data_IF_297200590471
#
_entry.id   IF_297200590471
#
_cell.length_a   1.000
_cell.length_b   1.000
_cell.length_c   1.000
_cell.angle_alpha   90.00
_cell.angle_beta   90.00
_cell.angle_gamma   90.00
#
_symmetry.space_group_name_H-M   'P 1'
#
loop_
_entity.id
_entity.type
_entity.pdbx_description
1 polymer ?
#
# COMPACT_ATOMS: atom_id res chain seq x y z
N UNK A 1 6.85 -8.22 24.50
CA UNK A 1 7.16 -8.77 23.14
C UNK A 1 6.59 -8.51 22.16
N UNK A 2 6.85 -7.82 20.75
CA UNK A 2 6.31 -7.45 19.90
C UNK A 2 5.80 -8.76 18.73
N UNK A 3 5.07 -9.41 18.57
CA UNK A 3 4.82 -10.60 17.89
C UNK A 3 5.63 -10.07 16.60
N UNK A 4 6.28 -11.32 16.38
CA UNK A 4 6.74 -11.05 14.50
C UNK A 4 5.93 -11.28 13.51
N UNK A 5 5.60 -10.28 13.13
CA UNK A 5 4.13 -10.58 12.13
C UNK A 5 5.00 -11.19 10.67
N UNK A 6 4.76 -12.25 10.72
CA UNK A 6 4.93 -13.56 9.51
C UNK A 6 4.69 -12.23 8.11
N UNK A 7 5.47 -12.60 7.27
CA UNK A 7 4.89 -11.80 5.99
C UNK A 7 3.64 -12.61 5.45
N UNK A 8 2.84 -11.43 5.00
CA UNK A 8 1.87 -12.47 4.68
C UNK A 8 1.71 -13.03 3.26
N UNK A 9 1.05 -14.39 3.36
CA UNK A 9 1.10 -15.40 2.13
C UNK A 9 -0.07 -14.68 1.11
N UNK A 10 -1.25 -13.95 1.37
CA UNK A 10 -2.40 -13.57 0.44
C UNK A 10 -2.26 -12.69 0.68
N UNK A 11 -3.38 -12.14 -0.35
CA UNK A 11 -3.78 -10.28 -0.08
C UNK A 11 -4.64 -10.04 1.18
N UNK A 12 -5.55 -11.32 0.96
CA UNK A 12 -6.28 -11.08 2.56
C UNK A 12 -5.61 -11.07 3.91
N UNK A 13 -4.87 -11.39 3.81
CA UNK A 13 -3.26 -11.76 5.37
C UNK A 13 -2.56 -10.37 5.21
N UNK A 14 -2.08 -9.84 4.06
CA UNK A 14 -1.82 -8.56 3.86
C UNK A 14 -2.97 -7.36 4.87
N UNK A 15 -3.87 -7.38 4.66
CA UNK A 15 -5.03 -6.30 4.92
C UNK A 15 -5.28 -6.66 6.84
N UNK A 16 -5.01 -7.97 7.10
CA UNK A 16 -4.97 -8.08 8.47
C UNK A 16 -3.80 -7.86 9.64
N UNK A 17 -2.98 -6.83 8.26
CA UNK A 17 -1.01 -6.54 8.82
C UNK A 17 -1.24 -4.75 8.70
N UNK A 18 -2.51 -4.52 7.94
CA UNK A 18 -2.61 -3.36 7.73
C UNK A 18 -2.59 -2.08 8.64
N UNK A 19 -2.32 -1.54 9.16
CA UNK A 19 -2.33 -0.41 10.24
C UNK A 19 -2.45 0.80 10.12
N UNK A 20 -2.88 1.64 10.55
CA UNK A 20 -2.84 3.29 10.01
C UNK A 20 -1.08 3.52 9.92
N UNK A 21 -0.48 4.14 8.78
CA UNK A 21 1.15 4.53 8.89
C UNK A 21 1.78 3.51 8.54
N UNK A 22 1.35 2.84 7.95
CA UNK A 22 1.83 1.03 7.23
C UNK A 22 1.72 0.83 5.69
N UNK A 23 2.41 0.82 4.88
CA UNK A 23 2.13 -0.07 3.30
C UNK A 23 2.77 -1.36 3.44
N UNK A 24 1.94 -2.68 2.40
CA UNK A 24 2.67 -3.06 2.32
C UNK A 24 2.81 -3.70 0.92
N UNK A 25 3.93 -3.18 0.42
CA UNK A 25 4.33 -3.88 -1.04
C UNK A 25 5.23 -5.23 -1.43
N UNK A 26 4.35 -5.54 -2.30
CA UNK A 26 4.65 -6.98 -2.53
C UNK A 26 5.67 -6.86 -4.31
N UNK A 27 6.97 -7.46 -4.12
CA UNK A 27 7.81 -7.75 -4.95
C UNK A 27 7.31 -8.43 -6.52
N UNK A 28 7.12 -9.46 -6.31
CA UNK A 28 6.64 -9.89 -7.21
C UNK A 28 5.82 -9.56 -8.25
N UNK A 29 4.63 -8.72 -8.25
CA UNK A 29 3.34 -8.51 -9.24
C UNK A 29 3.58 -6.91 -9.05
N UNK A 30 4.74 -5.98 -8.29
CA UNK A 30 5.12 -4.83 -7.92
C UNK A 30 3.47 -3.93 -7.48
N UNK A 31 2.78 -4.40 -6.75
CA UNK A 31 1.60 -3.76 -6.11
C UNK A 31 1.56 -3.92 -4.76
N UNK A 32 1.57 -2.59 -4.65
CA UNK A 32 1.45 -1.85 -3.15
C UNK A 32 0.20 -1.74 -2.82
N UNK A 33 -0.08 -2.26 -1.37
CA UNK A 33 -1.18 -2.44 -0.90
C UNK A 33 -1.22 -0.97 0.12
N UNK A 34 -2.54 -0.74 0.74
CA UNK A 34 -2.71 0.66 1.73
C UNK A 34 -4.04 0.77 2.47
N UNK A 35 -3.98 0.74 3.43
CA UNK A 35 -5.52 1.50 4.06
C UNK A 35 -5.35 3.20 4.24
N UNK A 36 -6.13 3.80 3.92
CA UNK A 36 -6.57 5.27 4.23
C UNK A 36 -7.57 5.26 6.03
N UNK A 37 -6.60 6.02 6.30
CA UNK A 37 -7.55 7.19 7.86
C UNK A 37 -7.66 7.76 8.04
N UNK A 38 -8.51 8.11 9.04
CA UNK A 38 -9.06 10.03 9.03
C UNK A 38 -7.88 10.86 9.24
N UNK A 39 -6.97 9.92 10.29
CA UNK A 39 -5.38 10.82 10.77
C UNK A 39 -4.06 10.80 9.96
N UNK A 40 -4.83 9.81 8.46
CA UNK A 40 -3.30 9.88 7.43
C UNK A 40 -4.21 9.42 5.84
N UNK A 41 -4.22 10.26 5.44
CA UNK A 41 -4.55 9.70 3.86
C UNK A 41 -3.49 9.58 2.52
N UNK A 42 -3.10 7.73 2.66
CA UNK A 42 -1.88 7.39 1.86
C UNK A 42 -2.45 7.65 0.50
N UNK A 43 -3.93 7.49 -0.07
CA UNK A 43 -4.53 8.03 -1.33
C UNK A 43 -3.78 9.50 -1.70
N UNK A 44 -3.99 10.46 -0.62
CA UNK A 44 -3.57 11.96 -1.18
C UNK A 44 -2.22 12.01 -1.44
N UNK A 45 -1.00 11.14 -0.74
CA UNK A 45 0.49 11.37 -0.84
C UNK A 45 0.26 10.55 -2.06
N UNK A 46 -0.46 9.68 -2.80
CA UNK A 46 -0.25 8.33 -3.73
C UNK A 46 -0.59 9.54 -4.99
N UNK A 47 -1.69 10.74 -4.43
CA UNK A 47 -1.60 11.40 -5.67
C UNK A 47 -1.35 12.90 -5.79
N UNK A 48 -0.61 13.35 -5.31
CA UNK A 48 0.44 14.37 -5.00
C UNK A 48 1.72 13.63 -5.74
N UNK A 49 2.58 12.63 -5.23
CA UNK A 49 3.26 12.10 -6.05
C UNK A 49 2.98 11.69 -7.46
N UNK A 50 2.09 11.17 -8.05
CA UNK A 50 1.78 11.13 -9.32
C UNK A 50 1.12 12.49 -10.33
N UNK A 51 1.14 13.15 -9.23
CA UNK A 51 1.00 14.82 -9.70
C UNK A 51 2.12 15.57 -10.09
N UNK A 52 2.72 14.79 -9.07
CA UNK A 52 4.44 15.83 -9.52
C UNK A 52 5.36 14.68 -10.32
N UNK A 53 5.14 13.56 -11.26
CA UNK A 53 5.37 12.57 -12.33
C UNK A 53 4.41 13.06 -13.72
N UNK A 54 3.78 13.70 -13.31
CA UNK A 54 2.69 14.47 -14.57
C UNK A 54 1.74 13.03 -14.96
N UNK A 55 1.24 12.32 -14.18
CA UNK A 55 0.40 11.35 -14.11
C UNK A 55 -0.64 11.20 -13.11
N UNK A 56 -1.40 10.27 -13.75
CA UNK A 56 -2.49 9.72 -12.65
C UNK A 56 -2.63 8.43 -11.99
N UNK A 57 -2.48 8.03 -10.85
CA UNK A 57 -2.73 6.80 -10.33
C UNK A 57 -4.29 6.01 -10.41
N UNK A 58 -3.64 4.98 -10.77
CA UNK A 58 -4.99 3.64 -11.23
C UNK A 58 -4.92 2.95 -9.71
N UNK A 59 -5.49 4.02 -8.72
CA UNK A 59 -5.73 3.29 -6.83
C UNK A 59 -6.87 1.98 -7.47
N UNK A 60 -6.80 1.04 -6.90
CA UNK A 60 -8.08 0.01 -7.06
C UNK A 60 -8.82 -0.21 -5.69
N UNK A 61 -9.94 0.08 -5.39
CA UNK A 61 -10.27 -0.55 -4.35
C UNK A 61 -10.61 -2.20 -4.47
N UNK A 62 -9.99 -2.82 -2.95
CA UNK A 62 -10.17 -4.41 -2.98
C UNK A 62 -10.95 -4.22 -1.93
N UNK A 63 -12.13 -5.58 -1.65
CA UNK A 63 -13.46 -5.71 -0.94
C UNK A 63 -13.14 -7.30 -0.32
N UNK A 64 -13.75 -6.65 0.56
CA UNK A 64 -13.50 -8.28 1.74
C UNK A 64 -14.62 -9.61 1.22
N UNK A 65 -15.21 -8.95 0.47
CA UNK A 65 -16.91 -10.04 0.29
C UNK A 65 -16.99 -9.94 -1.27
N UNK A 66 -17.47 -11.00 -1.69
CA UNK A 66 -17.91 -11.12 -3.35
C UNK A 66 -19.17 -10.13 -4.15
N UNK A 67 -19.69 -9.23 -3.38
CA UNK A 67 -20.67 -8.39 -3.78
C UNK A 67 -19.77 -7.16 -3.60
N UNK A 68 -18.63 -6.83 -3.15
CA UNK A 68 -18.09 -5.50 -3.02
C UNK A 68 -18.48 -4.39 -2.12
N UNK A 69 -19.01 -5.36 -1.03
CA UNK A 69 -20.04 -4.38 0.01
C UNK A 69 -19.17 -3.37 0.92
N UNK A 70 -17.89 -4.81 1.59
CA UNK A 70 -17.17 -4.51 2.27
C UNK A 70 -15.62 -3.94 2.02
N UNK A 71 -15.28 -2.50 2.06
CA UNK A 71 -14.18 -1.93 1.77
C UNK A 71 -13.11 -2.72 2.76
N UNK A 72 -11.93 -3.26 1.85
CA UNK A 72 -11.05 -3.78 2.58
C UNK A 72 -9.88 -3.05 2.79
N UNK A 73 -9.21 -2.60 1.60
CA UNK A 73 -7.83 -1.84 1.07
C UNK A 73 -8.13 -1.30 -0.04
N UNK A 74 -6.51 -0.82 0.02
CA UNK A 74 -6.57 0.12 -1.37
C UNK A 74 -5.63 -0.66 -1.98
N UNK A 75 -5.44 -0.95 -3.33
CA UNK A 75 -4.24 -1.25 -4.30
C UNK A 75 -3.65 -0.56 -5.34
N UNK A 76 -2.60 -0.16 -5.69
CA UNK A 76 -1.69 0.29 -7.06
C UNK A 76 -0.85 -0.46 -7.16
N UNK A 77 -0.55 -0.81 -8.56
CA UNK A 77 0.59 -1.30 -9.75
C UNK A 77 1.38 -0.36 -10.05
N UNK A 78 2.83 -0.18 -9.85
CA UNK A 78 3.81 0.59 -9.47
C UNK A 78 5.29 0.46 -10.47
N UNK A 79 5.18 0.94 -11.37
CA UNK A 79 6.90 1.21 -12.07
C UNK A 79 7.52 1.52 -11.48
N UNK A 80 9.00 1.08 -11.83
CA UNK A 80 10.20 1.31 -10.98
C UNK A 80 10.20 2.47 -10.45
N UNK A 81 10.06 3.65 -11.45
CA UNK A 81 10.07 5.35 -11.34
C UNK A 81 9.41 5.09 -10.43
N UNK A 82 7.62 5.24 -10.36
CA UNK A 82 6.36 5.39 -8.93
C UNK A 82 6.99 4.80 -8.08
N UNK A 83 7.82 3.44 -8.04
CA UNK A 83 8.07 2.72 -6.38
C UNK A 83 9.11 4.08 -5.68
N UNK A 84 10.16 4.35 -6.61
CA UNK A 84 11.13 4.85 -5.97
C UNK A 84 10.46 6.22 -5.05
N UNK A 85 9.50 7.44 -6.34
CA UNK A 85 9.23 8.53 -5.99
C UNK A 85 8.32 8.16 -4.58
N UNK A 86 7.79 6.80 -4.37
CA UNK A 86 6.57 6.85 -3.87
C UNK A 86 7.41 6.70 -2.10
N UNK A 87 8.71 5.37 -2.20
CA UNK A 87 8.94 5.16 -1.41
C UNK A 87 9.93 6.31 -0.58
N UNK A 88 10.43 7.16 -1.24
CA UNK A 88 11.03 8.62 -0.50
C UNK A 88 9.86 8.73 -0.01
N UNK A 89 8.48 9.64 -0.92
CA UNK A 89 7.47 10.41 -0.23
C UNK A 89 6.90 9.58 1.34
N UNK A 90 6.69 8.26 1.32
CA UNK A 90 6.01 7.14 2.15
C UNK A 90 7.46 7.59 3.55
N UNK A 91 8.80 7.48 3.42
CA UNK A 91 9.83 7.39 3.87
C UNK A 91 10.09 8.89 4.82
N UNK A 92 9.66 9.98 3.87
CA UNK A 92 9.76 11.70 4.58
C UNK A 92 8.03 11.76 5.59
N UNK A 93 7.54 10.96 5.19
CA UNK A 93 5.92 11.24 5.92
C UNK A 93 6.20 10.34 7.05
N UNK A 94 7.27 9.64 7.31
CA UNK A 94 7.14 8.81 8.08
C UNK A 94 6.13 7.29 8.37
N UNK A 95 5.98 6.66 6.93
CA UNK A 95 5.28 5.68 6.79
C UNK A 95 5.92 4.55 6.26
N UNK A 96 5.71 3.64 7.54
CA UNK A 96 6.30 2.23 7.12
C UNK A 96 5.79 1.26 5.83
N UNK A 97 6.80 1.11 5.55
CA UNK A 97 6.73 0.15 4.00
C UNK A 97 7.42 -1.56 4.52
N UNK A 98 6.73 -2.35 4.28
CA UNK A 98 6.58 -4.07 4.91
C UNK A 98 6.95 -4.07 3.64
N UNK A 99 7.72 -5.03 3.01
CA UNK A 99 8.03 -5.70 2.01
C UNK A 99 8.04 -7.58 2.03
N UNK A 100 7.44 -7.79 1.26
CA UNK A 100 7.78 -9.38 0.94
C UNK A 100 9.14 -9.94 0.77
N UNK A 101 9.84 -10.75 1.55
CA UNK A 101 11.03 -10.81 1.68
C UNK A 101 11.46 -11.99 0.22
N UNK A 102 11.97 -11.73 -1.06
CA UNK A 102 12.61 -12.58 -1.95
C UNK A 102 12.63 -14.05 -0.82
N UNK A 103 12.14 -15.15 -1.29
CA UNK A 103 12.75 -16.59 -1.62
C UNK A 103 13.46 -17.00 -1.91
#
# INVERSE_FOLDING_TARGET
MRPSISAPKNELESFGSLCPGRVYYRDENRTLYFVDSPALSICDIVEQVFKGLEQSPRIRQLHMDVHNLFRAASCLQLTSSQKKALFTAFTLSGIHIVRSAKV
#
